data_IF_908545496141
#
_entry.id   IF_908545496141
#
_cell.length_a   1.000
_cell.length_b   1.000
_cell.length_c   1.000
_cell.angle_alpha   90.00
_cell.angle_beta   90.00
_cell.angle_gamma   90.00
#
_symmetry.space_group_name_H-M   'P 1'
#
loop_
_entity.id
_entity.type
_entity.pdbx_description
1 polymer ?
#
# COMPACT_ATOMS: atom_id res chain seq x y z
N UNK A 1 -17.29 -7.13 0.41
CA UNK A 1 -17.33 -6.44 2.04
C UNK A 1 -17.53 -5.24 2.44
N UNK A 2 -17.15 -4.04 1.40
CA UNK A 2 -17.97 -2.70 2.03
C UNK A 2 -19.43 -2.89 2.38
N UNK A 3 -20.48 -3.11 1.73
CA UNK A 3 -21.90 -2.91 1.50
C UNK A 3 -22.07 -3.31 3.10
N UNK A 4 -21.63 -4.62 2.46
CA UNK A 4 -21.89 -6.04 4.02
C UNK A 4 -21.90 -4.91 5.62
N UNK A 5 -20.65 -5.01 5.58
CA UNK A 5 -20.18 -3.77 6.77
C UNK A 5 -20.66 -2.77 7.17
N UNK A 6 -20.97 -2.03 5.94
CA UNK A 6 -21.81 -0.99 6.46
C UNK A 6 -23.19 -1.42 6.85
N UNK A 7 -24.01 -2.42 6.23
CA UNK A 7 -24.89 -2.36 6.59
C UNK A 7 -25.28 -3.36 7.81
N UNK A 8 -24.54 -4.21 8.27
CA UNK A 8 -24.32 -4.58 9.60
C UNK A 8 -24.13 -3.73 10.82
N UNK A 9 -23.66 -2.76 10.39
CA UNK A 9 -22.95 -1.78 11.36
C UNK A 9 -24.26 -0.82 11.50
N UNK A 10 -25.35 -0.56 10.41
CA UNK A 10 -26.26 0.09 10.89
C UNK A 10 -27.24 -0.67 11.02
N UNK A 11 -27.64 -1.52 11.18
CA UNK A 11 -28.55 -2.60 11.58
C UNK A 11 -27.93 -2.99 13.05
N UNK A 12 -26.95 -3.37 13.31
CA UNK A 12 -26.57 -3.57 14.61
C UNK A 12 -25.84 -2.88 15.54
N UNK A 13 -26.03 -1.60 15.26
CA UNK A 13 -25.69 -0.64 16.49
C UNK A 13 -26.30 0.14 17.44
N UNK A 14 -27.35 0.05 17.32
CA UNK A 14 -28.54 -0.01 18.27
C UNK A 14 -28.98 -0.71 19.40
N UNK A 15 -27.94 -1.88 18.99
CA UNK A 15 -27.61 -2.91 19.95
C UNK A 15 -26.32 -3.11 20.57
N UNK A 16 -25.58 -1.86 20.32
CA UNK A 16 -24.14 -1.87 20.89
C UNK A 16 -23.36 -2.90 20.20
N UNK A 17 -23.49 -3.22 19.06
CA UNK A 17 -22.44 -4.15 18.53
C UNK A 17 -22.03 -3.66 17.19
N UNK A 18 -20.56 -3.55 17.15
CA UNK A 18 -19.83 -2.95 16.25
C UNK A 18 -19.37 -3.58 15.07
N UNK A 19 -19.52 -3.21 13.67
CA UNK A 19 -18.97 -4.22 12.82
C UNK A 19 -18.07 -3.47 11.86
N UNK A 20 -16.88 -4.49 11.64
CA UNK A 20 -15.71 -3.41 10.87
C UNK A 20 -14.87 -4.88 10.19
N UNK A 21 -14.08 -4.50 9.22
CA UNK A 21 -13.46 -5.64 8.50
C UNK A 21 -12.10 -5.08 8.47
N UNK A 22 -11.72 -6.52 8.13
CA UNK A 22 -9.89 -5.96 8.09
C UNK A 22 -9.71 -6.60 6.33
N UNK A 23 -8.88 -5.74 5.52
CA UNK A 23 -8.58 -5.89 4.01
C UNK A 23 -7.24 -6.67 4.18
N UNK A 24 -6.73 -7.88 3.95
CA UNK A 24 -5.58 -7.72 3.77
C UNK A 24 -4.99 -7.33 2.67
N UNK A 25 -3.43 -7.40 2.50
CA UNK A 25 -2.46 -7.23 1.36
C UNK A 25 -1.70 -8.69 1.21
N UNK A 26 -0.87 -8.79 0.45
CA UNK A 26 0.28 -9.74 0.40
C UNK A 26 0.77 -10.37 1.63
N UNK A 27 0.61 -11.19 2.37
CA UNK A 27 0.71 -11.63 3.69
C UNK A 27 1.93 -12.67 3.80
N UNK A 28 3.27 -12.47 4.23
CA UNK A 28 3.45 -14.04 4.43
C UNK A 28 3.06 -15.00 5.35
N UNK A 29 2.26 -15.95 4.44
CA UNK A 29 1.49 -16.96 5.13
C UNK A 29 2.23 -18.53 4.87
N UNK A 30 1.64 -19.57 6.06
CA UNK A 30 1.96 -20.31 5.39
C UNK A 30 0.87 -21.07 3.91
N UNK A 31 -0.04 -20.60 3.45
CA UNK A 31 -0.87 -20.84 2.28
C UNK A 31 0.47 -19.87 1.19
N UNK A 32 0.29 -18.70 1.37
CA UNK A 32 1.37 -18.20 0.33
C UNK A 32 2.60 -18.90 0.51
N UNK A 33 3.49 -19.37 1.43
CA UNK A 33 4.32 -20.32 1.06
C UNK A 33 4.56 -21.41 0.58
N UNK A 34 3.46 -22.00 0.66
CA UNK A 34 3.02 -23.57 -0.22
C UNK A 34 2.85 -22.81 -1.84
N UNK A 35 2.71 -21.86 -1.92
CA UNK A 35 1.94 -21.26 -3.69
C UNK A 35 3.18 -20.96 -4.40
N UNK A 36 4.08 -20.39 -3.51
CA UNK A 36 5.28 -19.60 -4.13
C UNK A 36 6.67 -20.94 -4.20
N UNK A 37 6.66 -21.91 -3.17
CA UNK A 37 7.58 -23.06 -2.56
C UNK A 37 7.48 -24.24 -2.35
N UNK A 38 5.78 -24.49 -3.06
CA UNK A 38 5.74 -26.22 -2.56
C UNK A 38 5.48 -26.31 -1.38
N UNK A 39 6.10 -25.58 0.01
CA UNK A 39 6.03 -25.95 1.35
C UNK A 39 5.36 -25.00 2.09
N UNK A 40 4.25 -25.24 3.14
CA UNK A 40 3.48 -24.55 3.75
C UNK A 40 4.16 -24.06 4.87
N UNK A 41 5.25 -24.78 5.34
CA UNK A 41 6.61 -24.42 6.14
C UNK A 41 7.33 -23.37 6.13
N UNK A 42 7.72 -23.11 4.57
CA UNK A 42 8.80 -22.11 4.47
C UNK A 42 8.23 -20.84 3.92
N UNK A 43 7.95 -20.06 5.28
CA UNK A 43 7.45 -18.55 5.22
C UNK A 43 8.66 -17.86 5.27
N UNK A 44 10.00 -18.46 5.09
CA UNK A 44 10.90 -17.38 4.58
C UNK A 44 11.21 -17.10 3.07
N UNK A 45 10.76 -18.10 2.28
CA UNK A 45 10.48 -18.36 1.22
C UNK A 45 9.20 -16.97 0.52
N UNK A 46 8.37 -17.51 1.16
CA UNK A 46 7.27 -16.19 0.97
C UNK A 46 7.67 -14.78 1.23
N UNK A 47 8.59 -14.36 2.27
CA UNK A 47 8.69 -13.07 2.61
C UNK A 47 9.51 -12.65 1.49
N UNK A 48 11.01 -14.04 1.23
CA UNK A 48 11.24 -13.51 -0.06
C UNK A 48 11.12 -12.53 -1.03
N UNK A 49 9.70 -13.74 -1.33
CA UNK A 49 9.41 -13.69 -2.71
C UNK A 49 8.10 -12.14 -2.60
N UNK A 50 7.72 -11.94 -1.49
CA UNK A 50 6.78 -10.71 -1.48
C UNK A 50 7.41 -9.20 -1.22
N UNK A 51 8.88 -9.27 -0.49
CA UNK A 51 9.66 -8.50 -0.28
C UNK A 51 9.89 -7.35 -1.19
N UNK A 52 10.25 -7.65 -2.17
CA UNK A 52 10.47 -6.82 -3.70
C UNK A 52 9.21 -5.98 -4.11
N UNK A 53 8.00 -6.48 -3.73
CA UNK A 53 6.24 -6.16 -3.75
C UNK A 53 5.79 -5.49 -2.31
N UNK A 54 6.42 -5.64 -1.72
CA UNK A 54 5.95 -4.42 -0.53
C UNK A 54 5.89 -3.30 -0.34
N UNK A 55 5.12 -2.29 -0.62
CA UNK A 55 4.87 -0.84 -0.74
C UNK A 55 5.49 -0.29 0.46
N UNK A 56 6.21 -1.02 2.05
CA UNK A 56 7.10 -0.79 3.39
C UNK A 56 8.22 -1.24 3.15
N UNK A 57 9.50 -0.32 2.82
CA UNK A 57 10.61 -0.59 2.76
C UNK A 57 11.13 -1.38 3.87
N UNK A 58 11.47 -2.85 3.24
CA UNK A 58 11.97 -4.13 4.00
C UNK A 58 11.75 -4.42 5.12
N UNK A 59 10.18 -4.38 5.04
CA UNK A 59 9.12 -5.08 5.43
C UNK A 59 8.28 -5.79 4.92
N UNK A 60 7.25 -7.02 5.62
CA UNK A 60 6.57 -7.52 4.80
C UNK A 60 5.38 -7.75 5.61
N UNK A 61 4.25 -7.64 5.35
CA UNK A 61 2.65 -7.96 6.18
C UNK A 61 2.87 -9.74 6.58
N UNK A 62 2.73 -9.94 7.85
CA UNK A 62 2.35 -11.00 8.59
C UNK A 62 1.34 -11.45 9.00
N UNK A 63 0.45 -12.45 9.34
CA UNK A 63 -0.09 -12.70 10.19
C UNK A 63 -1.15 -12.20 11.49
N UNK A 64 0.39 -11.78 11.98
CA UNK A 64 0.78 -11.04 13.33
C UNK A 64 -0.23 -9.75 12.84
N UNK A 65 0.07 -8.97 12.13
CA UNK A 65 -0.06 -7.65 11.77
C UNK A 65 -1.80 -7.84 11.24
N UNK A 66 -2.40 -8.32 10.58
CA UNK A 66 -3.90 -8.85 10.88
C UNK A 66 -4.43 -9.10 12.26
N UNK A 67 -3.65 -9.91 12.97
CA UNK A 67 -4.38 -10.51 14.62
C UNK A 67 -4.16 -9.06 15.24
N UNK A 68 -2.92 -8.40 15.19
CA UNK A 68 -3.25 -7.23 15.90
C UNK A 68 -3.70 -5.75 15.62
N UNK A 69 -4.65 -6.08 14.16
CA UNK A 69 -5.42 -4.73 13.54
C UNK A 69 -6.25 -5.71 13.98
N UNK A 70 -6.71 -6.84 14.17
CA UNK A 70 -8.51 -7.12 14.84
C UNK A 70 -8.28 -6.98 16.28
N UNK A 71 -7.22 -7.25 17.18
CA UNK A 71 -7.02 -6.76 18.56
C UNK A 71 -7.24 -5.71 18.57
N UNK A 72 -6.97 -4.42 18.30
CA UNK A 72 -7.54 -2.82 18.44
C UNK A 72 -8.51 -2.93 18.16
N UNK A 73 -9.23 -3.61 16.81
CA UNK A 73 -10.82 -3.39 16.80
C UNK A 73 -11.42 -3.77 17.72
N UNK A 74 -11.26 -4.90 18.42
CA UNK A 74 -11.95 -5.30 19.44
C UNK A 74 -11.51 -4.76 20.49
N UNK A 75 -10.74 -3.75 21.02
CA UNK A 75 -10.45 -3.53 22.22
C UNK A 75 -11.64 -1.83 22.49
N UNK A 76 -11.41 -1.38 23.66
CA UNK A 76 -12.29 -0.44 23.90
C UNK A 76 -11.47 1.08 22.82
N UNK A 77 -10.41 0.68 22.75
CA UNK A 77 -9.90 1.76 22.09
C UNK A 77 -10.16 2.22 20.75
N UNK A 78 -11.45 1.23 20.08
CA UNK A 78 -11.72 1.06 18.30
C UNK A 78 -13.27 1.12 19.01
N UNK A 79 -13.65 1.97 20.26
CA UNK A 79 -14.69 1.70 20.72
C UNK A 79 -16.02 2.72 19.81
N UNK A 80 -15.68 3.39 19.10
CA UNK A 80 -16.55 4.51 18.60
C UNK A 80 -16.35 4.74 17.09
N UNK A 81 -15.87 2.76 16.89
CA UNK A 81 -15.25 2.34 15.50
C UNK A 81 -16.20 2.08 14.67
N UNK A 82 -17.14 1.83 13.61
CA UNK A 82 -17.83 0.92 12.91
C UNK A 82 -18.50 1.14 11.62
N UNK A 83 -18.44 0.04 11.06
CA UNK A 83 -18.72 0.65 9.24
C UNK A 83 -17.50 0.21 8.50
N UNK A 84 -16.34 0.51 8.97
CA UNK A 84 -15.40 0.21 8.28
C UNK A 84 -14.80 -0.67 7.78
N UNK A 85 -13.94 -0.30 6.66
CA UNK A 85 -13.19 -1.85 6.02
C UNK A 85 -11.44 -0.77 6.26
N UNK A 86 -10.87 -1.94 6.92
CA UNK A 86 -10.09 -1.07 7.51
C UNK A 86 -8.50 -2.13 6.53
N UNK A 87 -7.71 -1.46 5.37
CA UNK A 87 -6.85 -1.80 4.75
C UNK A 87 -5.32 -2.44 5.61
N UNK A 88 -4.90 -3.64 5.99
CA UNK A 88 -4.05 -3.67 6.05
C UNK A 88 -2.99 -4.41 5.30
N UNK A 89 -2.32 -3.56 4.35
CA UNK A 89 -1.57 -3.75 3.27
C UNK A 89 -0.29 -3.28 3.25
N UNK A 90 0.37 -1.82 4.16
CA UNK A 90 1.19 -1.38 3.78
C UNK A 90 0.95 0.27 2.53
N UNK A 91 -0.25 0.44 2.69
CA UNK A 91 -0.39 1.63 1.67
C UNK A 91 -0.82 0.92 -0.09
N UNK A 92 -0.59 -0.29 -0.19
CA UNK A 92 -0.93 -1.21 -1.39
C UNK A 92 -2.32 0.02 -2.48
N UNK A 93 -3.06 -0.53 -1.89
CA UNK A 93 -4.73 0.18 -1.73
C UNK A 93 -4.29 1.76 -2.31
N UNK A 94 -3.37 2.09 -1.52
CA UNK A 94 -3.46 3.71 -1.17
C UNK A 94 -2.83 4.29 -2.71
N UNK A 95 -2.05 3.26 -3.21
CA UNK A 95 -1.48 3.71 -4.80
C UNK A 95 0.30 3.82 -4.02
N UNK A 96 0.34 3.47 -3.25
CA UNK A 96 1.76 3.43 -2.62
C UNK A 96 2.46 2.49 -3.96
N UNK A 97 3.33 2.50 -4.50
CA UNK A 97 3.95 1.72 -5.75
C UNK A 97 4.73 0.71 -4.75
N UNK A 98 5.02 -1.06 -5.29
CA UNK A 98 6.33 -1.65 -4.79
C UNK A 98 7.49 -0.83 -4.37
N UNK A 99 8.36 -0.98 -3.20
CA UNK A 99 9.37 -0.57 -3.04
C UNK A 99 10.50 -0.35 -4.21
N UNK A 100 10.79 -1.39 -4.88
CA UNK A 100 11.46 -1.73 -5.91
C UNK A 100 11.22 -0.35 -7.15
N UNK A 101 9.98 -0.67 -7.35
CA UNK A 101 9.13 0.47 -8.43
C UNK A 101 9.55 2.15 -8.08
N UNK A 102 9.12 2.18 -6.69
CA UNK A 102 9.68 3.89 -6.04
C UNK A 102 10.58 3.89 -6.12
N UNK A 103 11.84 2.65 -5.97
CA UNK A 103 13.47 3.29 -5.99
C UNK A 103 13.49 3.32 -7.31
N UNK A 104 13.18 2.95 -8.24
CA UNK A 104 13.56 3.40 -9.48
C UNK A 104 12.95 4.54 -10.10
N UNK A 105 12.12 4.90 -10.11
CA UNK A 105 10.99 6.07 -10.00
C UNK A 105 11.97 7.17 -9.38
N UNK A 106 12.29 7.41 -7.96
CA UNK A 106 13.02 7.95 -7.77
C UNK A 106 14.40 8.15 -7.77
N UNK A 107 15.56 7.34 -8.62
CA UNK A 107 16.47 7.13 -9.27
C UNK A 107 16.62 7.80 -10.59
N UNK A 108 15.35 7.70 -11.47
CA UNK A 108 15.28 8.35 -12.71
C UNK A 108 15.30 10.06 -12.49
N UNK A 109 14.87 9.96 -11.08
CA UNK A 109 14.60 12.35 -11.20
C UNK A 109 15.78 12.42 -9.97
N UNK A 110 17.43 11.54 -9.81
CA UNK A 110 18.12 11.65 -9.14
C UNK A 110 19.18 12.15 -10.34
N UNK A 111 19.44 11.74 -11.46
CA UNK A 111 19.91 12.13 -12.29
C UNK A 111 19.16 13.15 -13.09
N UNK A 112 19.77 14.55 -13.11
CA UNK A 112 19.46 15.49 -14.07
C UNK A 112 18.37 14.66 -15.07
N UNK A 113 16.80 15.48 -14.42
CA UNK A 113 16.10 15.27 -16.07
C UNK A 113 16.42 16.81 -16.47
N UNK A 114 16.41 17.02 -17.65
CA UNK A 114 16.33 18.26 -18.39
C UNK A 114 14.34 18.07 -18.50
N UNK A 115 14.22 19.57 -17.83
CA UNK A 115 12.96 19.64 -17.81
C UNK A 115 12.31 19.45 -19.31
N UNK A 116 11.71 19.23 -20.04
CA UNK A 116 11.03 18.99 -21.02
C UNK A 116 9.76 20.11 -21.04
N UNK A 117 9.67 21.44 -20.68
CA UNK A 117 8.89 21.96 -20.79
C UNK A 117 7.61 22.07 -21.69
N UNK A 118 6.93 20.95 -21.86
CA UNK A 118 6.11 20.91 -22.98
C UNK A 118 5.12 22.41 -23.10
N UNK A 119 5.91 23.60 -23.93
CA UNK A 119 5.19 24.59 -24.67
C UNK A 119 3.90 24.28 -25.13
N UNK A 120 2.84 23.65 -24.64
CA UNK A 120 1.33 23.95 -25.49
C UNK A 120 0.88 25.60 -25.71
N UNK A 121 1.40 25.74 -26.57
CA UNK A 121 0.62 26.90 -27.73
C UNK A 121 0.49 28.13 -27.28
N UNK A 122 1.21 29.07 -27.07
CA UNK A 122 0.95 30.67 -27.50
C UNK A 122 2.24 31.39 -27.60
N UNK A 123 2.67 31.70 -29.01
CA UNK A 123 3.56 32.90 -29.72
C UNK A 123 5.05 32.06 -30.11
N UNK A 124 5.15 32.39 -30.98
CA UNK A 124 6.78 32.45 -31.61
C UNK A 124 7.76 33.04 -30.89
N UNK A 125 8.79 32.59 -30.70
CA UNK A 125 10.11 33.24 -30.32
C UNK A 125 11.23 32.29 -30.01
N UNK A 126 12.07 31.74 -30.97
CA UNK A 126 13.41 30.94 -30.64
C UNK A 126 14.19 32.23 -29.77
N UNK A 127 14.65 32.01 -28.54
CA UNK A 127 15.85 32.69 -28.19
C UNK A 127 16.83 31.77 -27.15
N UNK A 128 17.73 31.23 -28.46
CA UNK A 128 18.98 30.43 -27.72
C UNK A 128 19.91 31.56 -26.93
N UNK A 129 19.91 30.90 -25.68
CA UNK A 129 21.15 31.35 -24.63
C UNK A 129 22.44 31.38 -25.16
N UNK A 130 22.89 31.25 -26.00
CA UNK A 130 24.44 30.80 -25.71
C UNK A 130 25.09 31.53 -24.37
N UNK A 131 26.05 30.78 -24.42
CA UNK A 131 26.72 30.95 -23.34
C UNK A 131 28.11 31.77 -24.13
N UNK A 132 28.15 32.84 -23.53
CA UNK A 132 29.27 33.75 -23.77
C UNK A 132 30.17 34.08 -22.28
N UNK A 133 31.26 32.99 -23.04
CA UNK A 133 32.79 34.04 -21.87
C UNK A 133 33.66 32.86 -22.08
N UNK A 134 34.68 33.01 -22.24
CA UNK A 134 35.36 34.77 -22.42
C UNK A 134 36.36 34.69 -23.72
#
# INVERSE_FOLDING_TARGET
MVSLTRNGAAELGSYGIRVNAVAPGRMATPMVADTWAGDHNDIEAAKRAILPESPLADRVGTAEDIAEAYAWLLSDHAGYISGQVISVDGGFIGGSPPVAVAKAQLARYAGDTTFIREGGKRGSGAATAGTDQP
#
